data_IF_569819533018
#
_entry.id   IF_569819533018
#
_cell.length_a   1.000
_cell.length_b   1.000
_cell.length_c   1.000
_cell.angle_alpha   90.00
_cell.angle_beta   90.00
_cell.angle_gamma   90.00
#
_symmetry.space_group_name_H-M   'P 1'
#
loop_
_entity.id
_entity.type
_entity.pdbx_description
1 polymer ?
#
# COMPACT_ATOMS: atom_id res chain seq x y z
N UNK A 1 -10.91 -31.13 9.04
CA UNK A 1 -9.52 -31.00 8.85
C UNK A 1 -9.37 -30.64 7.12
N UNK A 2 -10.22 -29.83 6.53
CA UNK A 2 -9.78 -29.13 5.45
C UNK A 2 -9.76 -27.67 5.28
N UNK A 3 -10.17 -27.11 6.17
CA UNK A 3 -10.09 -25.69 6.74
C UNK A 3 -8.99 -24.84 7.19
N UNK A 4 -7.76 -25.61 7.39
CA UNK A 4 -6.71 -25.30 7.84
C UNK A 4 -5.48 -25.24 6.55
N UNK A 5 -5.52 -25.91 5.70
CA UNK A 5 -5.02 -25.81 4.68
C UNK A 5 -4.60 -24.81 3.47
N UNK A 6 -5.28 -24.12 3.44
CA UNK A 6 -5.89 -22.86 3.06
C UNK A 6 -5.09 -21.58 3.43
N UNK A 7 -5.05 -21.95 4.68
CA UNK A 7 -4.35 -20.15 5.59
C UNK A 7 -2.68 -20.94 5.92
N UNK A 8 -1.88 -21.33 4.72
CA UNK A 8 -0.76 -21.97 4.87
C UNK A 8 -0.35 -21.62 3.50
N UNK A 9 -1.00 -21.07 2.39
CA UNK A 9 -0.47 -20.85 1.26
C UNK A 9 0.05 -19.68 1.34
N UNK A 10 0.91 -19.16 1.94
CA UNK A 10 1.90 -18.35 2.60
C UNK A 10 2.07 -17.41 1.00
N UNK A 11 1.86 -15.71 1.30
CA UNK A 11 2.98 -14.95 0.34
C UNK A 11 4.00 -15.45 0.30
N UNK A 12 4.60 -15.69 -0.82
CA UNK A 12 5.93 -15.91 -0.92
C UNK A 12 6.72 -15.30 -2.21
N UNK A 13 7.72 -14.63 -1.72
CA UNK A 13 8.40 -13.62 -2.42
C UNK A 13 9.48 -14.31 -2.97
N UNK A 14 10.07 -14.06 -4.00
CA UNK A 14 11.54 -14.74 -4.75
C UNK A 14 11.99 -14.00 -6.20
N UNK A 15 13.27 -13.99 -5.88
CA UNK A 15 13.52 -12.94 -6.98
C UNK A 15 13.75 -11.57 -7.00
N UNK A 16 13.92 -11.08 -5.54
CA UNK A 16 14.12 -9.47 -5.20
C UNK A 16 14.81 -9.46 -4.51
N UNK A 17 14.91 -7.90 -4.50
CA UNK A 17 16.36 -7.18 -3.73
C UNK A 17 15.09 -6.08 -2.52
N UNK A 18 15.31 -6.30 -1.32
CA UNK A 18 14.63 -5.67 -0.41
C UNK A 18 15.53 -4.58 0.50
N UNK A 19 15.13 -3.30 0.83
CA UNK A 19 15.58 -2.24 1.26
C UNK A 19 14.99 -2.03 2.98
N UNK A 20 15.19 -2.32 4.10
CA UNK A 20 14.63 -1.77 4.98
C UNK A 20 15.15 -0.41 5.77
N UNK A 21 14.39 0.74 5.44
CA UNK A 21 15.08 1.97 6.03
C UNK A 21 14.02 1.79 7.16
N UNK A 22 14.82 2.16 8.77
CA UNK A 22 14.41 2.76 10.00
C UNK A 22 14.43 4.20 10.41
N UNK A 23 13.56 4.63 10.43
CA UNK A 23 13.81 5.83 11.33
C UNK A 23 14.15 5.21 12.40
N UNK A 24 15.17 6.13 12.95
CA UNK A 24 16.18 6.08 14.49
C UNK A 24 16.96 7.36 15.08
N UNK A 25 15.44 8.51 14.57
CA UNK A 25 15.97 9.72 15.30
C UNK A 25 15.41 9.38 16.41
N UNK A 26 15.77 10.27 17.56
CA UNK A 26 15.35 10.48 18.92
C UNK A 26 13.88 10.41 19.19
N UNK A 27 12.74 10.45 18.30
CA UNK A 27 11.58 10.48 18.50
C UNK A 27 11.14 8.72 18.57
N UNK A 28 12.03 7.85 18.27
CA UNK A 28 11.74 6.54 18.37
C UNK A 28 12.04 5.86 19.93
N UNK A 29 13.20 6.12 20.49
CA UNK A 29 13.82 5.83 21.47
C UNK A 29 14.01 4.10 21.61
N UNK A 30 14.84 3.84 22.78
CA UNK A 30 16.04 2.74 22.91
C UNK A 30 14.77 1.58 22.25
N UNK A 31 13.28 1.12 23.22
CA UNK A 31 12.10 0.04 23.18
C UNK A 31 11.67 0.37 21.75
N UNK A 32 11.16 0.95 21.19
CA UNK A 32 10.61 0.67 19.93
C UNK A 32 11.28 0.48 18.98
N UNK A 33 12.49 1.67 18.94
CA UNK A 33 13.60 0.61 18.28
C UNK A 33 13.78 -1.45 17.86
N UNK A 34 13.78 -1.62 18.93
CA UNK A 34 14.14 -2.76 19.42
C UNK A 34 12.62 -3.53 18.91
N UNK A 35 11.39 -2.97 19.18
CA UNK A 35 10.16 -3.76 18.47
C UNK A 35 10.40 -3.39 17.24
N UNK A 36 10.87 -2.38 16.34
CA UNK A 36 11.07 -2.04 15.07
C UNK A 36 12.19 -3.43 14.84
N UNK A 37 12.86 -3.25 14.91
CA UNK A 37 14.03 -4.93 14.49
C UNK A 37 13.58 -6.02 14.17
N UNK A 38 12.61 -5.94 15.39
CA UNK A 38 11.97 -7.38 15.75
C UNK A 38 10.88 -7.42 14.33
N UNK A 39 10.43 -6.59 14.01
CA UNK A 39 9.26 -6.29 12.87
C UNK A 39 9.77 -7.20 11.73
N UNK A 40 11.00 -6.53 11.48
CA UNK A 40 11.77 -6.70 10.16
C UNK A 40 12.36 -8.15 9.83
N UNK A 41 13.11 -8.68 11.48
CA UNK A 41 12.96 -9.80 11.52
C UNK A 41 11.60 -10.97 10.34
N UNK A 42 10.58 -10.56 11.83
CA UNK A 42 9.30 -11.30 11.30
C UNK A 42 8.58 -11.23 10.34
N UNK A 43 8.88 -9.97 9.51
CA UNK A 43 8.92 -10.00 7.92
C UNK A 43 9.35 -10.67 7.18
N UNK A 44 11.03 -10.51 7.32
CA UNK A 44 11.98 -11.68 6.66
C UNK A 44 11.39 -13.23 6.87
N UNK A 45 11.33 -13.39 8.04
CA UNK A 45 10.88 -14.71 8.52
C UNK A 45 9.07 -15.46 7.53
N UNK A 46 8.57 -14.23 7.23
CA UNK A 46 7.48 -14.24 6.73
C UNK A 46 7.87 -14.82 4.85
N UNK A 47 8.47 -14.02 4.38
CA UNK A 47 9.44 -14.00 3.22
C UNK A 47 9.82 -15.40 2.76
N UNK A 48 9.90 -16.28 3.36
CA UNK A 48 10.90 -17.62 3.68
C UNK A 48 12.16 -17.33 3.11
N UNK A 49 13.11 -16.44 4.45
CA UNK A 49 14.33 -16.30 3.74
C UNK A 49 15.24 -17.55 3.60
N UNK A 50 14.77 -18.68 3.65
CA UNK A 50 15.84 -19.96 3.42
C UNK A 50 16.00 -19.80 1.69
N UNK A 51 14.83 -19.15 1.02
CA UNK A 51 15.31 -18.55 -0.35
C UNK A 51 16.61 -17.74 -0.97
N UNK A 52 17.62 -18.40 -1.30
CA UNK A 52 18.31 -17.47 -1.50
C UNK A 52 18.51 -16.45 -2.39
N UNK A 53 17.51 -16.56 -3.27
CA UNK A 53 17.02 -15.86 -4.40
C UNK A 53 16.81 -13.74 -4.01
N UNK A 54 16.76 -14.20 -2.39
CA UNK A 54 16.07 -12.58 -1.84
C UNK A 54 17.64 -11.85 -1.49
N UNK A 55 17.79 -10.81 -1.32
CA UNK A 55 18.80 -10.03 -1.43
C UNK A 55 18.21 -8.97 -0.35
N UNK A 56 19.06 -8.77 0.98
CA UNK A 56 18.48 -7.80 1.98
C UNK A 56 19.50 -6.52 1.91
N UNK A 57 19.53 -5.17 2.06
CA UNK A 57 20.20 -4.33 2.55
C UNK A 57 19.46 -3.77 3.95
N UNK A 58 20.18 -3.02 4.44
CA UNK A 58 19.27 -2.13 6.20
C UNK A 58 20.49 -0.68 5.67
N UNK A 59 19.61 0.39 6.47
CA UNK A 59 20.14 1.43 6.85
C UNK A 59 18.89 1.94 7.92
N UNK A 60 19.59 3.07 8.37
CA UNK A 60 18.98 3.84 9.47
C UNK A 60 18.98 5.58 9.07
N UNK A 61 18.00 5.49 9.29
CA UNK A 61 17.60 7.62 9.42
C UNK A 61 17.76 7.90 10.55
N UNK A 62 18.59 8.61 10.62
CA UNK A 62 19.15 9.31 12.12
C UNK A 62 19.71 10.87 12.46
N UNK A 63 18.79 11.82 11.39
CA UNK A 63 18.83 12.89 10.06
C UNK A 63 20.31 12.34 9.19
N UNK A 64 21.27 11.69 9.40
CA UNK A 64 22.29 11.20 8.48
C UNK A 64 21.76 9.49 8.55
N UNK A 65 22.33 9.28 7.40
CA UNK A 65 22.03 7.36 6.59
C UNK A 65 23.07 7.15 7.21
N UNK A 66 22.71 6.07 7.84
CA UNK A 66 23.67 4.87 8.89
C UNK A 66 23.40 3.49 7.34
N UNK A 67 24.10 3.24 6.79
CA UNK A 67 24.24 1.54 6.24
C UNK A 67 24.62 0.49 6.95
N UNK A 68 23.86 -0.34 7.49
CA UNK A 68 24.53 -1.44 8.08
C UNK A 68 24.84 -2.57 7.53
N UNK A 69 23.99 -2.49 6.11
CA UNK A 69 24.67 -4.08 5.16
C UNK A 69 23.96 -3.75 3.56
N UNK A 70 24.91 -4.09 2.98
CA UNK A 70 24.27 -4.12 1.74
C UNK A 70 23.87 -5.15 0.73
N UNK A 71 23.41 -5.33 -0.18
CA UNK A 71 23.00 -6.51 -0.92
C UNK A 71 23.61 -7.72 -1.06
N UNK A 72 25.16 -7.59 -1.55
CA UNK A 72 26.21 -8.18 -1.15
C UNK A 72 26.40 -8.69 0.10
N UNK A 73 25.94 -8.62 0.90
CA UNK A 73 26.46 -9.00 2.42
C UNK A 73 26.07 -10.40 2.49
N UNK A 74 26.38 -11.34 3.18
CA UNK A 74 26.59 -12.91 3.41
C UNK A 74 24.71 -12.84 4.00
N UNK A 75 24.14 -13.67 3.67
CA UNK A 75 22.93 -13.82 3.33
C UNK A 75 22.41 -14.79 4.90
N UNK A 76 23.37 -15.61 5.65
CA UNK A 76 23.20 -16.75 5.91
C UNK A 76 22.76 -15.86 7.70
N UNK A 77 23.48 -14.67 7.98
CA UNK A 77 23.53 -14.12 8.93
C UNK A 77 22.74 -12.66 8.98
N UNK A 78 21.80 -12.37 8.30
CA UNK A 78 21.21 -11.55 8.04
C UNK A 78 19.96 -10.99 9.27
N UNK A 79 19.68 -12.23 9.68
CA UNK A 79 18.46 -12.01 10.87
C UNK A 79 19.00 -11.71 12.03
N UNK A 80 20.61 -12.01 12.23
CA UNK A 80 21.12 -12.14 13.43
C UNK A 80 22.01 -10.37 13.23
N UNK A 81 22.24 -10.22 11.95
CA UNK A 81 22.93 -8.87 11.77
C UNK A 81 21.98 -7.67 12.25
N UNK A 82 20.65 -7.72 11.94
CA UNK A 82 19.08 -6.91 12.00
C UNK A 82 18.68 -6.79 13.44
N UNK A 83 18.89 -8.12 14.23
CA UNK A 83 18.45 -8.22 15.76
C UNK A 83 19.38 -7.44 16.32
N UNK A 84 20.79 -7.20 16.47
CA UNK A 84 22.24 -6.56 16.83
C UNK A 84 22.23 -5.42 16.10
N UNK A 85 21.65 -4.83 15.56
CA UNK A 85 21.57 -3.54 14.92
C UNK A 85 21.28 -2.23 16.44
N UNK A 86 22.33 -1.71 16.87
CA UNK A 86 22.38 -0.71 17.93
C UNK A 86 21.61 0.51 17.56
N UNK A 87 20.50 0.94 18.91
CA UNK A 87 20.13 2.35 18.41
C UNK A 87 20.75 3.34 18.85
N UNK A 88 20.87 4.08 17.70
CA UNK A 88 22.27 5.42 17.82
C UNK A 88 21.56 6.42 17.30
N UNK A 89 20.78 7.19 17.74
CA UNK A 89 20.01 8.52 17.31
C UNK A 89 21.44 9.30 17.75
N UNK A 90 21.37 10.35 16.65
CA UNK A 90 21.87 11.84 16.04
C UNK A 90 21.52 12.83 16.87
N UNK A 91 22.57 12.70 18.27
CA UNK A 91 22.38 14.10 19.54
C UNK A 91 22.94 15.36 19.45
N UNK A 92 23.71 15.08 18.71
CA UNK A 92 24.80 16.41 17.98
C UNK A 92 23.64 17.58 16.97
N UNK A 93 23.65 18.89 17.37
CA UNK A 93 23.37 20.12 16.54
C UNK A 93 23.74 19.33 15.10
N UNK A 94 25.25 18.93 14.41
CA UNK A 94 25.88 19.04 13.27
C UNK A 94 24.92 17.78 12.34
N UNK A 95 24.00 17.62 12.82
CA UNK A 95 22.93 15.99 12.60
C UNK A 95 22.58 17.03 11.27
N UNK A 96 21.61 18.16 11.58
CA UNK A 96 21.07 18.44 10.50
C UNK A 96 21.65 19.07 9.57
N UNK A 97 23.30 19.49 9.33
CA UNK A 97 23.73 20.02 8.58
C UNK A 97 24.41 18.62 7.16
N UNK A 98 24.66 17.46 7.63
CA UNK A 98 24.46 16.18 6.98
C UNK A 98 23.15 15.60 6.92
N UNK A 99 22.16 16.00 7.14
CA UNK A 99 21.02 15.57 6.92
C UNK A 99 20.43 14.82 5.27
N UNK A 100 20.22 13.22 5.38
CA UNK A 100 19.84 12.77 4.24
C UNK A 100 18.79 13.09 4.25
N UNK A 101 17.81 12.25 2.76
CA UNK A 101 16.20 12.06 2.59
C UNK A 101 16.31 10.94 2.34
N UNK A 102 15.31 10.61 1.95
CA UNK A 102 14.78 8.93 1.52
C UNK A 102 15.40 8.60 0.27
N UNK A 103 15.71 9.71 -0.67
CA UNK A 103 16.17 9.65 -2.06
C UNK A 103 17.24 9.60 -2.26
N UNK A 104 18.33 10.17 -0.84
CA UNK A 104 19.61 9.70 -0.33
C UNK A 104 19.92 8.77 -0.31
N UNK A 105 19.02 7.91 0.92
CA UNK A 105 19.31 6.32 1.10
C UNK A 105 19.33 5.76 0.08
N UNK A 106 18.09 5.85 -0.72
CA UNK A 106 18.27 4.90 -1.52
C UNK A 106 18.99 4.90 -2.62
N UNK A 107 19.46 6.38 -3.30
CA UNK A 107 20.35 6.49 -4.29
C UNK A 107 21.82 5.65 -3.79
N UNK A 108 22.05 5.18 -2.65
CA UNK A 108 23.46 4.62 -2.22
C UNK A 108 22.91 3.29 -2.36
N UNK A 109 21.82 2.95 -1.02
CA UNK A 109 21.79 1.80 -0.93
C UNK A 109 21.21 0.76 -1.99
N UNK A 110 20.75 1.66 -3.36
CA UNK A 110 20.00 0.54 -4.26
C UNK A 110 21.27 0.98 -5.79
N UNK A 111 22.19 0.99 -5.42
CA UNK A 111 23.35 1.15 -6.23
C UNK A 111 23.84 -0.29 -6.65
N UNK A 112 24.70 -0.56 -7.77
CA UNK A 112 24.96 -1.47 -8.05
C UNK A 112 26.23 -1.97 -7.50
N UNK A 113 26.97 -1.18 -7.12
CA UNK A 113 27.87 -1.43 -6.48
C UNK A 113 27.87 -1.91 -5.10
N UNK A 114 26.55 -1.74 -4.51
CA UNK A 114 26.06 -2.39 -3.11
C UNK A 114 25.48 -3.49 -3.23
N UNK A 115 25.75 -4.06 -4.80
CA UNK A 115 25.13 -5.43 -5.03
C UNK A 115 23.90 -5.06 -5.20
N UNK A 116 22.73 -4.16 -5.82
CA UNK A 116 21.62 -4.54 -6.03
C UNK A 116 21.68 -5.33 -8.03
N UNK A 117 20.73 -5.80 -7.69
CA UNK A 117 20.52 -6.34 -9.04
C UNK A 117 19.25 -5.77 -9.95
N UNK A 118 19.89 -5.38 -10.98
CA UNK A 118 19.38 -4.64 -12.15
C UNK A 118 17.74 -5.51 -12.86
N UNK A 119 18.08 -6.99 -12.25
CA UNK A 119 17.45 -7.70 -13.27
C UNK A 119 15.77 -8.33 -11.88
N UNK A 120 16.24 -7.93 -10.91
CA UNK A 120 15.09 -7.99 -9.45
C UNK A 120 14.46 -7.13 -9.22
N UNK A 121 13.44 -6.92 -8.81
CA UNK A 121 12.61 -5.71 -8.51
C UNK A 121 13.04 -5.37 -6.97
N UNK A 122 12.95 -4.28 -7.08
CA UNK A 122 13.54 -3.75 -5.54
C UNK A 122 12.32 -3.16 -4.92
N UNK A 123 12.22 -3.89 -3.41
CA UNK A 123 10.89 -3.45 -2.28
C UNK A 123 11.73 -2.80 -1.36
N UNK A 124 11.08 -0.88 -1.21
CA UNK A 124 12.03 -0.40 -0.67
C UNK A 124 10.69 -0.25 0.88
N UNK A 125 11.01 -0.70 1.54
CA UNK A 125 10.18 -0.30 3.43
C UNK A 125 10.91 0.50 3.78
N UNK A 126 10.48 1.63 3.93
CA UNK A 126 10.77 2.71 5.73
C UNK A 126 9.35 2.83 6.64
N UNK A 127 10.17 2.63 8.26
CA UNK A 127 8.85 2.74 8.78
C UNK A 127 9.66 3.88 9.56
N UNK A 128 8.43 4.76 9.62
CA UNK A 128 8.92 6.28 10.49
C UNK A 128 8.15 6.58 11.34
N UNK A 129 8.06 7.63 12.27
CA UNK A 129 6.73 7.94 13.26
C UNK A 129 6.29 9.10 12.73
N UNK A 130 4.84 9.28 13.18
CA UNK A 130 4.07 10.60 12.10
C UNK A 130 4.95 11.78 13.31
N UNK A 131 5.22 11.28 14.55
CA UNK A 131 6.60 12.43 15.13
C UNK A 131 7.21 13.53 13.83
N UNK A 132 7.85 12.85 13.47
CA UNK A 132 8.91 13.16 12.09
C UNK A 132 8.71 12.30 10.69
N UNK A 133 8.19 13.08 9.99
CA UNK A 133 7.94 12.58 8.26
C UNK A 133 9.90 12.69 7.76
N UNK A 134 10.33 11.46 7.63
CA UNK A 134 11.48 11.93 6.66
C UNK A 134 11.34 12.40 5.40
N UNK A 135 12.15 13.42 4.95
CA UNK A 135 11.79 14.00 3.81
C UNK A 135 12.28 13.31 2.45
N UNK A 136 11.44 13.35 1.70
CA UNK A 136 11.47 12.45 0.28
C UNK A 136 13.38 12.69 -0.73
N UNK A 137 12.96 14.48 -0.56
CA UNK A 137 14.30 15.02 -1.08
C UNK A 137 14.83 16.48 -0.59
N UNK A 138 15.86 16.53 -0.64
CA UNK A 138 16.69 17.55 0.41
C UNK A 138 16.58 18.71 -1.22
N UNK A 139 16.95 20.02 -0.32
CA UNK A 139 16.84 21.33 -1.09
C UNK A 139 18.44 20.72 -1.94
N UNK A 140 18.26 21.12 -3.32
CA UNK A 140 19.30 20.89 -4.30
C UNK A 140 19.94 19.19 -4.57
N UNK A 141 18.72 18.21 -4.11
CA UNK A 141 19.07 16.87 -4.05
C UNK A 141 18.69 16.29 -5.59
N UNK A 142 19.52 15.88 -6.36
CA UNK A 142 19.06 15.24 -7.63
C UNK A 142 17.91 14.17 -7.01
N UNK A 143 17.19 13.89 -7.90
CA UNK A 143 16.25 12.79 -8.08
C UNK A 143 17.12 11.43 -8.27
N UNK A 144 16.93 10.71 -8.10
CA UNK A 144 17.72 9.09 -8.32
C UNK A 144 16.83 8.71 -9.63
N UNK A 145 17.96 8.34 -10.53
CA UNK A 145 17.07 6.92 -11.03
C UNK A 145 17.48 5.52 -10.49
N UNK A 146 16.26 4.64 -10.42
CA UNK A 146 16.35 3.51 -10.25
C UNK A 146 17.20 2.18 -11.21
N UNK A 147 18.25 1.84 -10.64
CA UNK A 147 18.37 0.14 -11.46
C UNK A 147 17.48 -0.75 -11.95
N UNK A 148 16.61 -0.93 -11.30
CA UNK A 148 15.74 -1.62 -11.76
C UNK A 148 14.01 -1.14 -11.48
N UNK A 149 13.18 -2.09 -11.24
CA UNK A 149 11.27 -1.78 -10.88
C UNK A 149 11.67 -1.68 -9.60
N UNK A 150 11.12 -0.26 -8.77
CA UNK A 150 11.28 -0.65 -7.41
C UNK A 150 9.72 0.06 -6.80
N UNK A 151 9.38 -1.16 -5.96
CA UNK A 151 8.22 -0.23 -5.03
C UNK A 151 8.46 0.04 -3.84
N UNK A 152 7.83 1.11 -3.27
CA UNK A 152 7.82 1.43 -1.68
C UNK A 152 7.10 1.39 -1.28
N UNK A 153 7.10 0.95 0.29
CA UNK A 153 6.36 0.99 1.28
C UNK A 153 6.47 1.98 2.35
N UNK A 154 5.73 2.45 2.87
CA UNK A 154 6.09 4.05 3.94
C UNK A 154 4.90 3.40 4.91
N UNK A 155 5.17 3.30 5.93
CA UNK A 155 4.48 2.51 7.23
C UNK A 155 4.91 3.65 8.00
N UNK A 156 4.02 4.22 8.83
CA UNK A 156 3.95 5.40 9.26
C UNK A 156 2.94 4.46 10.70
N UNK A 157 4.11 4.60 11.50
CA UNK A 157 4.00 4.59 13.55
C UNK A 157 3.00 6.23 14.03
N UNK A 158 2.04 5.32 14.87
CA UNK A 158 1.62 6.57 15.59
C UNK A 158 0.24 7.32 15.27
N UNK A 159 -0.02 8.35 15.22
CA UNK A 159 -1.63 9.19 15.15
C UNK A 159 -1.17 9.64 13.29
N UNK A 160 -1.93 8.30 12.97
CA UNK A 160 -2.22 8.82 11.55
C UNK A 160 -3.93 9.07 11.06
N UNK A 161 -3.78 10.63 10.75
CA UNK A 161 -5.05 10.69 9.85
C UNK A 161 -4.36 10.07 8.08
N UNK A 162 -5.31 9.31 7.55
CA UNK A 162 -5.67 8.94 6.48
C UNK A 162 -6.38 10.45 5.52
N UNK A 163 -4.80 11.04 5.11
CA UNK A 163 -5.36 12.63 4.31
C UNK A 163 -6.38 11.86 3.50
N UNK A 164 -8.02 12.05 3.66
CA UNK A 164 -8.43 11.97 2.43
C UNK A 164 -8.00 12.27 1.09
N UNK A 165 -7.66 11.64 0.27
CA UNK A 165 -6.76 11.85 -0.96
C UNK A 165 -5.44 12.33 -0.72
N UNK A 166 -4.34 12.55 -0.18
CA UNK A 166 -3.11 12.48 -0.33
C UNK A 166 -2.11 11.51 -0.33
N UNK A 167 -1.84 11.43 -1.70
CA UNK A 167 -1.43 10.73 -2.36
C UNK A 167 0.12 10.22 -2.16
N UNK A 168 0.88 9.91 -1.08
CA UNK A 168 2.23 10.11 -0.66
C UNK A 168 2.88 9.35 -1.85
N UNK A 169 3.96 9.96 -2.82
CA UNK A 169 4.35 8.95 -3.60
C UNK A 169 5.75 9.17 -3.82
N UNK A 170 6.32 8.47 -3.57
CA UNK A 170 7.98 8.33 -3.88
C UNK A 170 8.16 8.83 -5.30
N UNK A 171 8.95 9.95 -5.42
CA UNK A 171 9.13 10.21 -7.59
C UNK A 171 9.80 9.09 -8.12
N UNK A 172 10.97 8.93 -7.58
CA UNK A 172 11.77 7.64 -7.89
C UNK A 172 11.14 6.56 -7.76
N UNK A 173 10.06 6.04 -7.38
CA UNK A 173 10.00 4.24 -7.13
C UNK A 173 8.57 4.77 -8.18
N UNK A 174 8.35 3.22 -8.84
CA UNK A 174 7.86 2.60 -9.81
C UNK A 174 5.88 2.62 -9.22
N UNK A 175 5.94 2.53 -7.88
CA UNK A 175 4.38 2.58 -7.24
C UNK A 175 4.50 2.67 -5.74
N UNK A 176 4.13 3.53 -5.15
CA UNK A 176 4.32 3.18 -3.56
C UNK A 176 3.02 3.26 -2.53
N UNK A 177 3.05 2.42 -1.82
CA UNK A 177 1.90 1.89 -0.81
C UNK A 177 1.96 2.66 0.43
N UNK A 178 0.99 2.90 1.02
CA UNK A 178 1.05 3.78 2.48
C UNK A 178 0.54 2.27 3.71
N UNK A 179 1.32 2.38 4.20
CA UNK A 179 0.57 1.51 5.44
C UNK A 179 0.78 2.15 7.04
N UNK A 180 0.26 2.13 7.91
CA UNK A 180 0.56 2.75 9.48
C UNK A 180 -0.50 1.36 10.22
N UNK A 181 0.35 1.86 11.63
CA UNK A 181 -0.03 1.22 12.64
C UNK A 181 -0.07 2.57 13.47
N UNK A 182 -1.05 2.22 15.16
CA UNK A 182 -1.34 3.49 16.37
C UNK A 182 -0.01 3.16 17.00
N UNK A 183 0.51 2.44 17.19
CA UNK A 183 1.68 1.96 18.17
C UNK A 183 2.68 1.15 17.32
N UNK A 184 3.76 1.02 18.33
CA UNK A 184 5.24 -0.07 17.95
C UNK A 184 4.56 -1.25 17.99
N UNK A 185 3.57 -1.84 18.95
CA UNK A 185 3.24 -2.90 19.07
C UNK A 185 2.30 -3.42 17.97
N UNK A 186 1.52 -2.82 17.18
CA UNK A 186 0.71 -3.29 16.07
C UNK A 186 1.54 -3.78 14.79
N UNK A 187 2.86 -3.28 14.75
CA UNK A 187 3.27 -3.36 13.71
C UNK A 187 3.27 -4.73 12.67
N UNK A 188 3.15 -5.93 13.92
CA UNK A 188 3.25 -7.42 13.71
C UNK A 188 1.81 -7.85 13.13
N UNK A 189 0.88 -6.67 13.24
CA UNK A 189 -0.09 -7.27 12.30
C UNK A 189 -0.32 -6.40 11.02
N UNK A 190 1.04 -5.65 10.60
CA UNK A 190 1.07 -5.15 8.93
C UNK A 190 1.35 -6.76 8.57
N UNK A 191 2.00 -7.64 8.94
CA UNK A 191 2.93 -8.91 8.31
C UNK A 191 2.41 -9.18 7.49
N UNK A 192 0.96 -9.24 7.60
CA UNK A 192 0.38 -10.05 6.41
C UNK A 192 -0.38 -9.39 5.30
N UNK A 193 -0.60 -8.72 5.42
CA UNK A 193 -1.43 -7.33 4.77
C UNK A 193 0.26 -6.63 3.64
N UNK A 194 1.29 -6.28 4.50
CA UNK A 194 2.30 -6.18 3.76
C UNK A 194 2.67 -7.30 2.72
N UNK A 195 2.81 -8.41 3.41
CA UNK A 195 3.09 -10.02 2.66
C UNK A 195 2.17 -10.02 1.17
N UNK A 196 0.92 -9.75 1.33
CA UNK A 196 0.36 -9.83 0.15
C UNK A 196 0.10 -8.81 -0.78
N UNK A 197 0.54 -7.51 -0.39
CA UNK A 197 0.67 -6.54 -1.15
C UNK A 197 2.11 -6.21 -2.05
N UNK A 198 3.17 -7.19 -1.52
CA UNK A 198 4.54 -7.42 -2.07
C UNK A 198 4.15 -8.43 -2.92
N UNK A 199 3.93 -9.42 -2.44
CA UNK A 199 3.03 -10.45 -3.69
C UNK A 199 2.35 -10.06 -5.17
N UNK A 200 1.43 -9.17 -4.92
CA UNK A 200 0.52 -8.50 -6.00
C UNK A 200 1.60 -7.82 -6.63
N UNK A 201 1.89 -6.99 -6.14
CA UNK A 201 3.17 -6.08 -7.12
C UNK A 201 3.87 -6.92 -8.19
N UNK A 202 4.69 -7.94 -7.09
CA UNK A 202 5.12 -8.97 -8.16
C UNK A 202 4.65 -9.46 -9.44
N UNK A 203 3.21 -9.86 -9.14
CA UNK A 203 2.42 -10.53 -9.87
C UNK A 203 2.41 -9.88 -11.16
N UNK A 204 2.23 -8.40 -11.25
CA UNK A 204 2.09 -7.36 -12.03
C UNK A 204 3.56 -7.24 -12.92
N UNK A 205 4.56 -7.07 -12.12
CA UNK A 205 6.18 -7.11 -12.75
C UNK A 205 6.51 -8.23 -13.40
N UNK A 206 5.65 -9.15 -13.03
CA UNK A 206 5.96 -10.72 -13.79
C UNK A 206 5.30 -10.61 -15.29
N UNK A 207 4.21 -10.76 -14.96
CA UNK A 207 3.00 -10.60 -15.85
C UNK A 207 3.29 -9.53 -16.99
N UNK A 208 4.26 -8.58 -16.75
CA UNK A 208 3.97 -7.21 -17.38
C UNK A 208 5.49 -7.17 -18.31
N UNK A 209 6.38 -7.49 -17.61
CA UNK A 209 7.48 -7.49 -17.75
C UNK A 209 8.69 -8.08 -18.10
N UNK A 210 8.31 -9.30 -17.13
CA UNK A 210 9.20 -10.79 -17.29
C UNK A 210 8.51 -11.82 -18.29
N UNK A 211 7.42 -10.90 -19.44
CA UNK A 211 6.60 -12.19 -20.29
C UNK A 211 8.07 -12.05 -21.07
N UNK A 212 7.88 -13.36 -22.23
CA UNK A 212 8.62 -13.30 -22.94
C UNK A 212 8.51 -12.50 -24.41
N UNK A 213 7.03 -11.84 -24.65
CA UNK A 213 6.89 -11.46 -25.75
C UNK A 213 7.45 -10.09 -25.59
N UNK A 214 8.24 -9.44 -24.08
CA UNK A 214 8.42 -7.63 -24.89
C UNK A 214 10.16 -8.15 -24.66
N UNK A 215 10.54 -9.31 -24.39
CA UNK A 215 12.30 -9.53 -24.21
C UNK A 215 12.87 -10.47 -25.44
N UNK A 216 11.53 -10.31 -26.81
CA UNK A 216 12.01 -11.35 -27.80
C UNK A 216 13.36 -10.26 -28.63
N UNK A 217 14.13 -11.39 -28.91
CA UNK A 217 15.41 -11.58 -29.52
C UNK A 217 16.42 -10.83 -28.84
N UNK A 218 17.58 -11.61 -28.32
CA UNK A 218 18.88 -11.90 -28.74
C UNK A 218 19.27 -13.12 -27.89
N UNK A 219 19.70 -14.40 -28.13
CA UNK A 219 20.91 -14.71 -27.54
C UNK A 219 22.22 -14.10 -27.33
N UNK A 220 23.01 -13.11 -26.40
CA UNK A 220 24.12 -12.54 -26.07
C UNK A 220 24.26 -12.44 -24.81
N UNK A 221 25.10 -13.40 -24.11
CA UNK A 221 25.68 -13.54 -23.05
C UNK A 221 25.44 -11.86 -21.95
N UNK A 222 24.41 -12.02 -21.37
CA UNK A 222 23.36 -11.25 -20.17
C UNK A 222 24.95 -10.43 -18.97
N UNK A 223 26.22 -10.23 -19.52
CA UNK A 223 27.08 -9.46 -18.94
C UNK A 223 27.51 -7.95 -19.59
N UNK A 224 26.86 -6.78 -19.30
CA UNK A 224 27.11 -5.39 -19.40
C UNK A 224 26.24 -4.67 -20.66
N UNK A 225 24.86 -5.26 -20.73
CA UNK A 225 24.16 -4.64 -21.81
C UNK A 225 23.19 -3.34 -20.70
N UNK A 226 23.17 -2.27 -21.01
CA UNK A 226 22.13 -1.17 -19.78
C UNK A 226 20.99 -1.57 -19.91
N UNK A 227 20.85 -2.06 -18.37
CA UNK A 227 19.10 -2.14 -18.70
C UNK A 227 18.13 -1.13 -19.12
N UNK A 228 17.37 -1.61 -20.14
CA UNK A 228 16.22 -1.40 -20.80
C UNK A 228 15.49 -0.87 -19.66
N UNK A 229 15.32 0.76 -19.67
CA UNK A 229 14.55 1.71 -18.96
C UNK A 229 13.36 2.04 -19.33
N UNK A 230 12.62 1.18 -21.05
CA UNK A 230 11.86 1.76 -21.06
C UNK A 230 10.26 1.85 -20.48
N UNK A 231 10.53 0.75 -19.45
CA UNK A 231 9.24 -0.42 -18.44
C UNK A 231 9.05 1.12 -17.67
N UNK A 232 9.55 2.05 -17.56
CA UNK A 232 8.95 3.61 -16.86
C UNK A 232 7.80 4.14 -17.38
N UNK A 233 7.93 3.73 -18.77
CA UNK A 233 6.79 4.54 -19.57
C UNK A 233 5.06 3.38 -19.43
N UNK A 234 5.64 2.00 -18.74
CA UNK A 234 4.35 1.38 -18.65
C UNK A 234 3.41 1.32 -17.46
N UNK A 235 4.32 1.74 -16.09
CA UNK A 235 3.88 2.32 -15.05
C UNK A 235 2.43 2.96 -15.18
N UNK A 236 1.13 2.31 -14.59
CA UNK A 236 0.18 3.31 -14.31
C UNK A 236 -0.17 3.77 -12.80
N UNK A 237 1.26 5.19 -13.22
CA UNK A 237 1.36 5.85 -11.93
C UNK A 237 -0.20 6.40 -11.18
N UNK A 238 -1.05 6.05 -11.91
CA UNK A 238 -2.00 6.84 -11.04
C UNK A 238 -3.67 5.91 -10.70
N UNK A 239 -2.91 4.28 -10.27
CA UNK A 239 -3.97 3.48 -9.75
C UNK A 239 -4.96 4.76 -8.37
N UNK A 240 -6.36 4.48 -8.25
CA UNK A 240 -7.11 4.58 -7.33
C UNK A 240 -7.06 3.81 -6.56
N UNK A 241 -6.71 4.33 -5.36
CA UNK A 241 -6.30 3.50 -3.70
C UNK A 241 -6.85 3.89 -2.80
N UNK A 242 -7.67 2.70 -2.13
CA UNK A 242 -8.31 2.19 -1.04
C UNK A 242 -7.78 1.82 0.17
N UNK A 243 -8.08 2.17 1.34
CA UNK A 243 -7.68 2.38 2.75
C UNK A 243 -8.48 0.95 3.21
N UNK A 244 -7.44 -0.25 3.36
CA UNK A 244 -8.38 -0.90 4.38
C UNK A 244 -8.03 -1.01 5.83
N UNK A 245 -8.50 -1.34 6.48
CA UNK A 245 -8.44 -1.39 8.36
C UNK A 245 -8.26 -2.73 8.68
N UNK A 246 -7.77 -3.05 9.52
CA UNK A 246 -7.96 -4.48 10.56
C UNK A 246 -9.03 -4.43 11.42
N UNK A 247 -9.67 -5.48 12.05
CA UNK A 247 -11.14 -5.25 12.85
C UNK A 247 -11.22 -4.47 13.84
N UNK A 248 -9.31 -4.58 14.61
CA UNK A 248 -9.59 -3.68 15.86
C UNK A 248 -9.14 -2.20 15.04
N UNK A 249 -9.15 -2.19 14.12
CA UNK A 249 -8.81 -0.59 13.81
C UNK A 249 -6.98 -0.07 14.52
N UNK A 250 -6.62 -1.26 14.50
CA UNK A 250 -5.05 -0.64 14.97
C UNK A 250 -3.66 -0.85 13.98
N UNK A 251 -4.38 -1.01 12.69
CA UNK A 251 -3.20 -1.02 11.34
C UNK A 251 -4.49 -0.85 10.23
N UNK A 252 -3.80 0.31 9.34
CA UNK A 252 -4.44 -0.05 7.85
C UNK A 252 -2.88 0.04 6.91
N UNK A 253 -3.46 -0.35 5.63
CA UNK A 253 -2.91 -0.24 4.75
C UNK A 253 -3.57 0.14 3.18
N UNK A 254 -2.97 0.65 2.13
CA UNK A 254 -3.93 0.98 1.08
C UNK A 254 -3.35 0.10 0.05
N UNK A 255 -4.54 -0.21 -1.14
CA UNK A 255 -4.44 -1.36 -1.94
C UNK A 255 -5.41 -0.52 -3.57
N UNK A 256 -5.14 -0.94 -4.07
CA UNK A 256 -5.52 -0.43 -6.04
C UNK A 256 -7.23 -1.03 -5.50
N UNK A 257 -8.21 0.13 -5.48
CA UNK A 257 -9.37 -0.35 -5.04
C UNK A 257 -10.11 -0.98 -6.28
N UNK A 258 -10.56 -1.96 -5.83
CA UNK A 258 -11.72 -2.73 -7.02
C UNK A 258 -12.78 -2.00 -7.21
N UNK A 259 -12.85 -1.97 -8.74
CA UNK A 259 -13.61 -1.35 -9.99
C UNK A 259 -15.20 -1.49 -9.17
N UNK A 260 -15.31 -2.61 -8.89
CA UNK A 260 -16.73 -3.32 -8.87
C UNK A 260 -17.13 -2.87 -6.88
N UNK A 261 -16.63 -2.14 -6.29
CA UNK A 261 -17.11 -1.70 -5.08
C UNK A 261 -17.61 -0.28 -4.85
N UNK A 262 -18.06 0.53 -5.83
CA UNK A 262 -18.81 1.77 -5.72
C UNK A 262 -20.51 1.70 -5.33
N UNK A 263 -20.87 0.22 -5.15
CA UNK A 263 -22.04 -0.20 -4.74
C UNK A 263 -22.67 -0.54 -3.63
N UNK A 264 -21.41 -1.11 -2.66
CA UNK A 264 -22.03 -1.70 -1.44
C UNK A 264 -22.57 -0.89 -0.17
N UNK A 265 -22.74 0.77 -0.63
CA UNK A 265 -23.83 1.60 -0.09
C UNK A 265 -24.92 1.94 -0.73
N UNK A 266 -25.92 1.14 -2.02
CA UNK A 266 -26.87 0.70 -1.56
C UNK A 266 -27.42 -0.22 -0.92
N UNK A 267 -27.92 -0.45 -0.25
CA UNK A 267 -28.52 -1.48 0.59
C UNK A 267 -29.19 -2.40 -0.34
N UNK A 268 -28.70 -3.24 -0.54
CA UNK A 268 -29.76 -4.10 -1.02
C UNK A 268 -30.76 -4.02 -0.96
N UNK A 269 -31.92 -3.94 -1.38
CA UNK A 269 -33.55 -3.46 -1.43
C UNK A 269 -33.65 -5.65 -1.84
N UNK A 270 -33.61 -6.63 -0.64
CA UNK A 270 -34.44 -7.67 -0.91
C UNK A 270 -35.56 -7.42 -1.78
N UNK A 271 -35.48 -9.02 -2.32
CA UNK A 271 -36.92 -9.05 -3.41
C UNK A 271 -37.98 -8.74 -2.99
N UNK A 272 -38.25 -8.76 -1.05
CA UNK A 272 -39.23 -8.58 -0.38
C UNK A 272 -39.64 -7.03 -0.53
N UNK A 273 -38.59 -6.11 -0.10
CA UNK A 273 -38.67 -4.83 -0.24
C UNK A 273 -39.28 -3.99 -1.21
N UNK A 274 -38.77 -4.71 -2.11
CA UNK A 274 -39.40 -3.91 -3.75
C UNK A 274 -41.08 -4.28 -3.55
N UNK A 275 -41.21 -5.45 -3.70
CA UNK A 275 -42.51 -5.71 -3.63
C UNK A 275 -43.42 -4.98 -2.27
N UNK A 276 -42.84 -5.06 -1.43
CA UNK A 276 -43.56 -3.89 -0.45
C UNK A 276 -43.42 -2.22 -1.05
N UNK A 277 -42.98 -1.62 -1.40
CA UNK A 277 -42.72 -0.28 -2.06
C UNK A 277 -43.74 -0.07 -3.19
N UNK A 278 -43.84 -1.19 -4.07
CA UNK A 278 -44.68 -1.26 -4.87
C UNK A 278 -46.15 -1.39 -4.34
N UNK A 279 -46.43 -2.52 -3.62
CA UNK A 279 -47.98 -2.66 -3.55
C UNK A 279 -48.30 -1.28 -2.75
N UNK A 280 -47.33 -0.33 -1.88
CA UNK A 280 -47.86 1.08 -1.15
C UNK A 280 -48.21 1.89 -2.46
N UNK A 281 -47.54 1.91 -3.57
CA UNK A 281 -47.83 2.71 -4.19
C UNK A 281 -48.44 2.73 -5.49
N UNK A 282 -49.33 1.36 -5.36
CA UNK A 282 -50.83 1.12 -6.05
C UNK A 282 -51.83 1.26 -5.25
N UNK A 283 -52.12 1.21 -3.76
CA UNK A 283 -52.72 1.41 -2.80
C UNK A 283 -52.94 3.00 -3.30
N UNK A 284 -51.85 4.00 -3.04
CA UNK A 284 -52.03 5.45 -2.73
C UNK A 284 -52.56 5.94 -3.77
N UNK A 285 -51.99 5.11 -5.58
CA UNK A 285 -52.88 5.43 -6.39
C UNK A 285 -53.90 5.50 -6.72
N UNK A 286 -54.45 4.02 -5.99
CA UNK A 286 -55.87 3.76 -6.19
C UNK A 286 -56.67 4.77 -4.89
N UNK A 287 -56.25 4.64 -4.34
CA UNK A 287 -56.94 6.27 -2.74
C UNK A 287 -56.85 7.34 -3.65
N UNK A 288 -56.21 7.74 -4.63
CA UNK A 288 -56.35 9.00 -5.26
C UNK A 288 -57.16 8.81 -6.34
N UNK A 289 -57.48 7.54 -7.00
CA UNK A 289 -58.05 7.45 -8.45
C UNK A 289 -60.03 7.66 -7.46
N UNK A 290 -59.77 6.79 -6.18
CA UNK A 290 -61.57 6.93 -5.67
C UNK A 290 -61.51 8.48 -5.25
N UNK A 291 -60.76 9.42 -5.12
CA UNK A 291 -60.91 10.21 -4.23
C UNK A 291 -60.98 11.42 -5.24
N UNK A 292 -60.69 11.23 -6.71
CA UNK A 292 -60.72 12.38 -8.05
C UNK A 292 -62.23 11.50 -8.25
N UNK A 293 -62.25 10.33 -8.44
CA UNK A 293 -63.66 9.64 -8.42
C UNK A 293 -64.93 10.23 -7.79
N UNK A 294 -64.68 10.31 -6.26
CA UNK A 294 -65.86 10.92 -5.64
C UNK A 294 -65.85 12.83 -5.67
N UNK A 295 -64.92 13.09 -6.04
CA UNK A 295 -64.45 14.42 -6.32
C UNK A 295 -65.76 14.60 -7.88
N UNK A 296 -65.21 14.03 -8.69
CA UNK A 296 -66.28 14.60 -9.64
C UNK A 296 -67.80 14.05 -9.94
N UNK A 297 -67.90 12.74 -9.33
CA UNK A 297 -69.29 12.07 -8.80
C UNK A 297 -69.74 13.16 -8.04
N UNK A 298 -69.83 14.06 -7.19
CA UNK A 298 -70.16 14.92 -6.76
C UNK A 298 -70.30 16.45 -7.32
N UNK A 299 -69.48 16.55 -8.35
CA UNK A 299 -69.49 17.40 -9.27
C UNK A 299 -70.30 17.64 -10.14
N UNK A 300 -70.62 16.46 -10.70
CA UNK A 300 -71.50 16.14 -11.41
C UNK A 300 -73.25 16.13 -11.23
N UNK A 301 -73.51 15.30 -9.77
CA UNK A 301 -74.37 15.66 -9.05
C UNK A 301 -75.07 16.78 -8.52
N UNK A 302 -73.77 18.23 -8.21
CA UNK A 302 -74.37 19.63 -8.29
C UNK A 302 -74.94 20.29 -9.32
N UNK A 303 -73.76 19.91 -10.28
CA UNK A 303 -74.11 20.47 -11.55
C UNK A 303 -75.48 19.94 -12.28
N UNK A 304 -76.41 18.73 -12.12
CA UNK A 304 -77.57 18.51 -12.55
C UNK A 304 -78.63 18.37 -11.49
N UNK A 305 -78.20 19.20 -10.12
CA UNK A 305 -79.37 19.74 -9.01
C UNK A 305 -80.05 20.95 -9.81
N UNK A 306 -78.83 22.28 -10.04
CA UNK A 306 -79.23 23.66 -10.52
C UNK A 306 -79.91 23.21 -11.75
N UNK A 307 -79.46 22.33 -12.86
CA UNK A 307 -80.05 22.05 -13.87
C UNK A 307 -81.77 21.53 -13.88
N UNK A 308 -81.87 21.09 -12.59
CA UNK A 308 -83.52 20.77 -12.60
C UNK A 308 -84.32 21.95 -11.55
N UNK A 309 -83.66 22.79 -11.32
CA UNK A 309 -83.90 24.61 -10.61
C UNK A 309 -84.33 25.74 -11.37
N UNK A 310 -83.98 25.68 -12.78
CA UNK A 310 -84.86 26.36 -14.16
C UNK A 310 -85.42 25.99 -14.56
#
# INVERSE_FOLDING_TARGET
>A
MENEKEAESGCRWHNIDVLFVSDSTENIGEENHRILMNFFISVLKRLGKDDETIHIAMAQFTPEAKYEFSFDSLSSRVLQSIKNIPYTPCRNPDCRSRATSINGIAATALSSDKGNRIISPDILIVVSTSLYQIPELNSGELLIKPASITHAFLITVGNFAPSNGAKVRLQFAATTSQLGAINFESLSELISPLCHSVASFLLVVMAEFLSPSIFGQNNKSLSGQPADLTWWNYLKWDVPTCTRTNEKNTVFWTVACDSDTSNSAAGTITTSTFVLILACVIVTALIFILIFGCAIYRYRNESMSVLKAT
#
